data_IF_074472644026
#
_entry.id   IF_074472644026
#
_cell.length_a   1.000
_cell.length_b   1.000
_cell.length_c   1.000
_cell.angle_alpha   90.00
_cell.angle_beta   90.00
_cell.angle_gamma   90.00
#
_symmetry.space_group_name_H-M   'P 1'
#
loop_
_entity.id
_entity.type
_entity.pdbx_description
1 polymer ?
#
# COMPACT_ATOMS: atom_id res chain seq x y z
N UNK A 1 41.01 -22.49 1.72
CA UNK A 1 39.64 -22.97 2.50
C UNK A 1 38.97 -21.48 3.62
N UNK A 2 38.26 -20.72 2.87
CA UNK A 2 37.31 -20.12 3.16
C UNK A 2 36.28 -19.72 2.18
N UNK A 3 36.27 -20.15 1.07
CA UNK A 3 34.84 -20.12 -0.10
C UNK A 3 33.26 -21.02 0.72
N UNK A 4 33.70 -21.74 1.75
CA UNK A 4 32.10 -22.36 1.37
C UNK A 4 31.06 -21.85 2.25
N UNK A 5 30.92 -20.81 2.95
CA UNK A 5 30.53 -20.34 3.73
C UNK A 5 29.62 -18.92 3.07
N UNK A 6 29.53 -18.65 1.98
CA UNK A 6 29.08 -17.50 1.33
C UNK A 6 27.81 -18.09 0.71
N UNK A 7 27.56 -19.39 0.36
CA UNK A 7 26.36 -20.19 -0.79
C UNK A 7 24.86 -20.00 0.32
N UNK A 8 25.15 -20.37 1.30
CA UNK A 8 23.65 -19.89 2.52
C UNK A 8 23.77 -18.66 3.19
N UNK A 9 24.49 -18.01 2.85
CA UNK A 9 23.98 -16.66 3.69
C UNK A 9 23.64 -15.37 2.53
N UNK A 10 22.51 -14.72 3.43
CA UNK A 10 21.34 -13.83 2.34
C UNK A 10 20.22 -14.78 1.70
N UNK A 11 19.18 -14.61 1.02
CA UNK A 11 18.42 -14.84 0.24
C UNK A 11 18.12 -16.11 -0.24
N UNK A 12 19.79 -16.66 -0.56
CA UNK A 12 19.21 -18.11 -0.66
C UNK A 12 19.47 -19.53 0.45
N UNK A 13 19.50 -18.71 1.30
CA UNK A 13 19.14 -19.83 2.81
C UNK A 13 17.81 -19.86 2.64
N UNK A 14 16.67 -19.41 2.14
CA UNK A 14 14.90 -19.52 2.37
C UNK A 14 14.95 -20.52 1.69
N UNK A 15 16.15 -21.43 0.58
CA UNK A 15 15.18 -22.77 -0.20
C UNK A 15 16.28 -23.36 0.36
N UNK A 16 16.56 -23.53 1.82
CA UNK A 16 17.48 -24.50 1.98
C UNK A 16 16.43 -25.59 3.32
N UNK A 17 16.19 -26.61 3.25
CA UNK A 17 15.39 -26.79 4.61
C UNK A 17 16.37 -27.64 5.68
N UNK A 18 17.88 -28.23 4.88
CA UNK A 18 18.33 -28.59 6.01
C UNK A 18 19.63 -29.07 5.38
N UNK A 19 21.12 -28.85 5.96
CA UNK A 19 22.49 -29.19 5.60
C UNK A 19 22.74 -30.91 6.25
N UNK A 20 23.41 -31.27 5.75
CA UNK A 20 23.99 -32.64 6.19
C UNK A 20 25.23 -32.66 5.99
N UNK A 21 26.08 -32.87 6.92
CA UNK A 21 27.30 -32.94 6.97
C UNK A 21 27.68 -31.30 7.11
N UNK A 22 29.20 -31.01 7.45
CA UNK A 22 30.13 -30.06 7.71
C UNK A 22 29.52 -28.63 6.92
N UNK A 23 28.74 -27.71 7.70
CA UNK A 23 28.23 -26.42 7.27
C UNK A 23 29.31 -25.53 6.77
N UNK A 24 30.52 -25.84 6.81
CA UNK A 24 32.16 -24.70 6.36
C UNK A 24 32.37 -25.41 5.24
N UNK A 25 31.81 -26.62 4.67
CA UNK A 25 32.26 -27.17 3.42
C UNK A 25 31.36 -26.92 2.59
N UNK A 26 30.19 -26.00 2.48
CA UNK A 26 28.91 -26.23 1.60
C UNK A 26 29.56 -25.49 0.51
N UNK A 27 29.88 -25.97 -1.10
CA UNK A 27 29.81 -25.44 -1.98
C UNK A 27 28.38 -24.78 -2.18
N UNK A 28 28.52 -23.17 -2.65
CA UNK A 28 26.94 -22.34 -2.43
C UNK A 28 26.52 -22.94 -3.61
N UNK A 29 25.31 -22.29 -3.49
CA UNK A 29 24.16 -23.60 -4.68
C UNK A 29 24.42 -22.29 -5.78
N UNK A 30 24.68 -22.65 -7.00
CA UNK A 30 24.88 -21.81 -7.69
C UNK A 30 23.50 -21.10 -8.46
N UNK A 31 23.00 -20.15 -7.89
CA UNK A 31 22.11 -19.51 -7.86
C UNK A 31 21.78 -18.99 -9.02
N UNK A 32 23.22 -18.54 -10.09
CA UNK A 32 23.04 -17.88 -11.68
C UNK A 32 22.82 -19.14 -12.36
N UNK A 33 23.51 -20.15 -12.31
CA UNK A 33 22.73 -21.42 -13.00
C UNK A 33 21.13 -21.42 -12.92
N UNK A 34 20.94 -21.61 -11.68
CA UNK A 34 19.31 -22.13 -11.38
C UNK A 34 18.69 -20.41 -11.74
N UNK A 35 18.85 -19.95 -11.56
CA UNK A 35 18.02 -18.52 -11.92
C UNK A 35 17.79 -18.62 -13.81
N UNK A 36 18.96 -19.13 -14.50
CA UNK A 36 19.23 -19.64 -16.02
C UNK A 36 18.28 -20.54 -16.23
N UNK A 37 18.33 -21.64 -15.44
CA UNK A 37 17.58 -22.83 -16.00
C UNK A 37 15.66 -22.44 -15.55
N UNK A 38 15.88 -21.72 -14.45
CA UNK A 38 14.13 -21.17 -14.58
C UNK A 38 14.09 -20.17 -15.96
N UNK A 39 15.07 -19.32 -16.59
CA UNK A 39 14.52 -18.51 -17.49
C UNK A 39 14.19 -19.45 -18.70
N UNK A 40 15.29 -20.85 -19.15
CA UNK A 40 15.00 -21.48 -20.16
C UNK A 40 13.49 -21.76 -20.06
N UNK A 41 13.18 -22.70 -18.84
CA UNK A 41 11.91 -23.16 -18.60
C UNK A 41 10.68 -22.34 -18.87
N UNK A 42 10.48 -21.06 -18.39
CA UNK A 42 9.37 -20.29 -18.47
C UNK A 42 9.67 -19.57 -19.80
N UNK A 43 10.57 -18.81 -19.98
CA UNK A 43 11.13 -18.10 -21.18
C UNK A 43 11.70 -18.92 -22.45
N UNK A 44 11.85 -19.86 -23.09
CA UNK A 44 12.45 -20.49 -24.03
C UNK A 44 13.04 -19.73 -25.05
N UNK A 45 13.97 -19.59 -25.50
CA UNK A 45 14.83 -18.52 -26.58
C UNK A 45 14.29 -18.86 -27.67
N UNK A 46 14.16 -17.67 -28.33
CA UNK A 46 13.40 -18.43 -30.19
C UNK A 46 14.53 -19.02 -30.70
N UNK A 47 14.40 -19.71 -31.52
CA UNK A 47 16.29 -20.89 -32.32
C UNK A 47 16.49 -19.86 -33.37
N UNK A 48 16.62 -18.63 -33.25
CA UNK A 48 17.13 -17.89 -34.08
C UNK A 48 18.43 -17.14 -33.41
N UNK A 49 19.34 -17.00 -33.79
CA UNK A 49 20.78 -16.38 -32.92
C UNK A 49 21.18 -16.34 -32.29
N UNK A 50 22.34 -17.48 -31.68
CA UNK A 50 23.29 -17.56 -30.95
C UNK A 50 24.34 -16.57 -31.62
N UNK A 51 25.21 -15.84 -30.79
CA UNK A 51 26.22 -14.85 -30.98
C UNK A 51 26.88 -15.04 -29.43
N UNK A 52 27.54 -16.15 -29.74
CA UNK A 52 28.54 -15.74 -27.97
C UNK A 52 29.76 -14.83 -27.97
N UNK A 53 29.17 -14.04 -27.06
CA UNK A 53 30.38 -13.11 -27.09
C UNK A 53 31.34 -13.67 -25.39
N UNK A 54 32.14 -13.21 -25.18
CA UNK A 54 33.57 -14.08 -24.23
C UNK A 54 33.75 -13.04 -23.58
N UNK A 55 33.01 -12.88 -22.07
CA UNK A 55 33.55 -11.79 -21.11
C UNK A 55 34.77 -12.65 -20.55
N UNK A 56 36.12 -11.51 -20.37
CA UNK A 56 37.05 -11.60 -19.18
C UNK A 56 37.06 -11.63 -18.30
N UNK A 57 37.42 -12.43 -16.90
CA UNK A 57 37.40 -12.44 -15.68
C UNK A 57 37.09 -10.76 -15.06
N UNK A 58 36.97 -10.74 -13.80
CA UNK A 58 36.63 -9.49 -13.07
C UNK A 58 38.09 -9.79 -12.23
N UNK A 59 38.65 -8.67 -12.18
CA UNK A 59 39.78 -8.04 -11.41
C UNK A 59 39.59 -8.09 -9.70
N UNK A 60 40.10 -9.01 -8.76
CA UNK A 60 40.22 -8.51 -7.37
C UNK A 60 40.74 -6.98 -6.63
N UNK A 61 40.02 -6.46 -6.06
CA UNK A 61 39.88 -5.58 -5.53
C UNK A 61 40.11 -5.58 -3.88
N UNK A 62 41.37 -4.83 -3.23
CA UNK A 62 41.89 -4.78 -2.16
C UNK A 62 41.62 -4.22 -1.45
N UNK A 63 41.06 -4.97 0.06
CA UNK A 63 40.55 -4.43 1.10
C UNK A 63 41.30 -2.64 2.04
N UNK A 64 40.87 -1.76 1.91
CA UNK A 64 41.55 -0.90 2.86
C UNK A 64 41.45 -1.11 4.33
N UNK A 65 42.54 -1.21 5.37
CA UNK A 65 42.77 -1.34 6.68
C UNK A 65 43.37 0.64 6.65
N UNK A 66 42.33 1.28 7.51
CA UNK A 66 42.92 2.20 8.93
C UNK A 66 43.54 3.80 8.26
N UNK A 67 42.74 4.57 8.39
CA UNK A 67 43.15 5.71 9.06
C UNK A 67 42.50 6.84 9.75
N UNK A 68 42.48 7.27 11.23
CA UNK A 68 41.85 8.05 12.28
C UNK A 68 42.57 9.08 12.03
N UNK A 69 41.71 9.58 12.82
CA UNK A 69 41.76 11.38 13.46
C UNK A 69 41.84 12.79 12.62
N UNK A 70 41.23 13.50 13.40
CA UNK A 70 41.94 15.22 12.82
C UNK A 70 40.01 15.69 13.20
N UNK A 71 40.37 16.58 14.51
CA UNK A 71 39.13 17.28 14.82
C UNK A 71 39.20 19.09 14.15
N UNK A 72 38.14 19.03 14.71
CA UNK A 72 37.91 21.24 14.81
C UNK A 72 37.05 21.45 13.31
N UNK A 73 35.61 21.87 13.58
CA UNK A 73 35.71 23.70 13.66
C UNK A 73 34.36 23.96 14.16
N UNK A 74 34.60 24.84 15.13
CA UNK A 74 33.31 25.98 15.53
C UNK A 74 32.36 26.82 15.12
N UNK A 75 31.52 26.90 15.34
CA UNK A 75 30.68 28.83 14.77
C UNK A 75 29.97 28.79 13.66
N UNK A 76 29.22 29.33 13.00
CA UNK A 76 28.23 30.55 13.92
C UNK A 76 26.53 30.79 13.14
N UNK A 77 26.07 31.13 13.15
CA UNK A 77 24.40 31.46 12.63
C UNK A 77 24.37 32.52 11.42
N UNK A 78 23.62 32.49 11.06
CA UNK A 78 23.26 33.75 10.10
C UNK A 78 21.18 33.64 9.67
N UNK A 79 20.94 34.22 10.56
CA UNK A 79 19.89 34.81 10.20
C UNK A 79 19.61 35.58 9.21
N UNK A 80 18.70 35.89 7.59
CA UNK A 80 18.41 36.76 7.01
C UNK A 80 17.22 36.50 6.54
N UNK A 81 16.08 37.85 6.99
CA UNK A 81 14.30 37.53 6.59
C UNK A 81 14.25 38.88 5.92
N UNK A 82 13.22 38.91 5.22
CA UNK A 82 12.34 39.84 4.96
C UNK A 82 11.96 39.35 3.18
N UNK A 83 10.29 39.65 3.07
CA UNK A 83 9.60 40.14 2.31
C UNK A 83 9.15 40.73 0.94
N UNK A 84 8.33 40.80 0.32
CA UNK A 84 6.85 40.73 0.42
C UNK A 84 6.76 41.15 -1.05
N UNK A 85 4.92 40.76 -1.54
CA UNK A 85 3.86 41.20 -2.65
C UNK A 85 3.77 41.01 -3.43
N UNK A 86 2.00 41.30 -3.80
CA UNK A 86 1.34 41.05 -4.52
C UNK A 86 1.09 40.85 -6.35
N UNK A 87 0.49 40.71 -6.38
CA UNK A 87 -0.66 40.74 -7.97
C UNK A 87 -1.45 39.80 -8.54
N UNK A 88 -2.89 40.30 -8.54
CA UNK A 88 -4.13 39.18 -9.54
C UNK A 88 -4.60 39.87 -10.36
N UNK A 89 -4.86 39.23 -11.15
CA UNK A 89 -6.59 39.53 -11.76
C UNK A 89 -7.38 38.50 -12.91
N UNK A 90 -8.51 38.19 -12.43
CA UNK A 90 -9.47 38.24 -13.91
C UNK A 90 -9.67 37.07 -14.59
N UNK A 91 -10.62 36.32 -14.68
CA UNK A 91 -12.00 35.92 -15.32
C UNK A 91 -12.02 35.90 -16.61
N UNK A 92 -11.66 34.75 -17.44
CA UNK A 92 -13.39 35.02 -18.40
C UNK A 92 -13.75 33.87 -19.04
N UNK A 93 -14.52 33.09 -18.84
CA UNK A 93 -15.49 31.93 -19.29
C UNK A 93 -15.89 32.02 -21.14
N UNK A 94 -16.09 30.83 -21.21
CA UNK A 94 -17.07 30.12 -22.32
C UNK A 94 -17.40 28.99 -22.90
N UNK A 95 -18.82 28.82 -22.47
CA UNK A 95 -19.75 27.57 -22.60
C UNK A 95 -19.17 26.89 -23.97
N UNK A 96 -19.42 25.90 -24.32
CA UNK A 96 -20.92 25.14 -25.15
C UNK A 96 -20.54 23.34 -25.68
N UNK A 97 -21.35 22.79 -24.65
CA UNK A 97 -22.61 21.30 -25.26
C UNK A 97 -21.43 20.42 -26.28
N UNK A 98 -21.18 19.45 -25.00
CA UNK A 98 -22.11 17.97 -25.14
C UNK A 98 -22.28 17.17 -26.88
N UNK A 99 -21.27 16.12 -26.61
CA UNK A 99 -21.62 14.66 -27.31
C UNK A 99 -20.66 13.99 -26.44
N UNK A 100 -21.18 12.19 -26.31
CA UNK A 100 -20.70 11.27 -25.83
C UNK A 100 -19.64 10.54 -26.52
N UNK A 101 -18.42 10.16 -26.76
CA UNK A 101 -18.85 8.49 -26.19
C UNK A 101 -17.26 8.03 -25.72
N UNK A 102 -17.10 7.50 -24.63
CA UNK A 102 -16.09 6.71 -24.00
C UNK A 102 -14.57 6.84 -24.60
N UNK A 103 -13.93 7.01 -23.57
CA UNK A 103 -12.71 6.59 -22.90
C UNK A 103 -11.71 7.79 -22.28
N UNK A 104 -12.04 8.05 -21.17
CA UNK A 104 -11.06 9.14 -20.50
C UNK A 104 -9.63 8.84 -19.96
N UNK A 105 -8.73 8.33 -21.19
CA UNK A 105 -7.29 8.74 -20.63
C UNK A 105 -7.22 9.96 -20.41
N UNK A 106 -6.78 10.11 -19.13
CA UNK A 106 -6.02 11.15 -18.38
C UNK A 106 -4.49 12.14 -18.71
N UNK A 107 -4.67 12.27 -19.87
CA UNK A 107 -3.86 12.95 -20.77
C UNK A 107 -3.89 14.39 -20.81
N UNK A 108 -3.62 14.98 -19.92
CA UNK A 108 -3.24 16.16 -19.44
C UNK A 108 -2.49 16.65 -21.04
N UNK A 109 -3.12 17.17 -21.97
CA UNK A 109 -2.70 17.91 -23.38
C UNK A 109 -3.25 19.09 -23.26
N UNK A 110 -1.70 20.06 -22.51
CA UNK A 110 -1.15 21.34 -22.70
C UNK A 110 -1.82 21.84 -24.10
N UNK A 111 -2.39 22.48 -24.90
CA UNK A 111 -2.57 23.43 -26.28
C UNK A 111 -1.47 24.05 -26.43
N UNK A 112 0.10 23.68 -26.90
CA UNK A 112 1.09 24.67 -27.48
C UNK A 112 0.32 25.14 -28.71
N UNK A 113 -0.52 26.16 -28.73
CA UNK A 113 0.21 27.03 -30.32
C UNK A 113 0.36 27.46 -30.76
N UNK A 114 1.93 26.79 -31.58
CA UNK A 114 2.33 27.04 -32.03
C UNK A 114 2.49 27.51 -33.78
N UNK A 115 2.16 28.79 -34.07
CA UNK A 115 2.33 29.62 -35.10
C UNK A 115 3.45 29.38 -35.67
N UNK A 116 4.43 28.71 -36.13
CA UNK A 116 5.20 28.65 -37.27
C UNK A 116 5.88 26.92 -37.45
N UNK A 117 5.82 26.16 -39.20
CA UNK A 117 6.13 25.12 -39.34
C UNK A 117 7.28 24.33 -39.01
N UNK A 118 7.84 24.49 -37.39
CA UNK A 118 8.63 23.27 -37.50
C UNK A 118 8.27 22.16 -36.70
N UNK A 119 8.49 20.72 -37.43
CA UNK A 119 7.74 19.60 -36.92
C UNK A 119 9.24 18.97 -35.93
N UNK A 120 8.46 19.43 -34.64
CA UNK A 120 8.69 18.97 -33.25
C UNK A 120 8.00 17.60 -32.98
N UNK A 121 8.88 16.42 -33.02
CA UNK A 121 8.88 14.73 -32.68
C UNK A 121 7.87 15.29 -30.90
N UNK A 122 7.11 15.94 -30.74
CA UNK A 122 6.44 16.39 -29.35
C UNK A 122 7.06 14.77 -28.20
N UNK A 123 8.20 15.41 -27.27
CA UNK A 123 8.64 14.56 -26.42
C UNK A 123 7.01 13.81 -25.53
N UNK A 124 7.08 12.72 -25.71
CA UNK A 124 6.17 11.83 -25.13
C UNK A 124 6.27 12.62 -23.20
N UNK A 125 5.52 13.25 -22.80
CA UNK A 125 5.24 13.61 -21.59
C UNK A 125 5.76 11.92 -20.72
N UNK A 126 6.60 12.57 -19.64
CA UNK A 126 6.83 10.99 -18.82
C UNK A 126 5.84 10.59 -17.68
N UNK A 127 4.69 10.07 -18.13
CA UNK A 127 3.51 10.22 -17.39
C UNK A 127 3.32 9.35 -16.57
N UNK A 128 4.19 8.71 -16.19
CA UNK A 128 4.35 7.54 -14.77
C UNK A 128 4.93 8.66 -13.79
N UNK A 129 6.24 9.18 -14.16
CA UNK A 129 6.64 10.05 -13.40
C UNK A 129 5.60 10.91 -12.33
N UNK A 130 4.66 11.46 -13.91
CA UNK A 130 4.40 12.66 -13.25
C UNK A 130 3.04 12.37 -12.32
N UNK A 131 2.38 10.88 -12.47
CA UNK A 131 1.66 9.80 -11.96
C UNK A 131 2.03 9.86 -10.72
N UNK A 132 3.35 9.55 -10.52
CA UNK A 132 3.63 9.07 -8.76
C UNK A 132 4.16 10.58 -8.05
N UNK A 133 4.62 11.81 -8.78
CA UNK A 133 4.71 13.15 -8.41
C UNK A 133 3.60 13.62 -7.77
N UNK A 134 2.24 12.99 -8.47
CA UNK A 134 1.07 13.68 -8.02
C UNK A 134 0.06 12.75 -7.08
N UNK A 135 0.75 11.48 -7.24
CA UNK A 135 -0.11 10.58 -6.54
C UNK A 135 -0.58 10.61 -4.70
N UNK A 136 0.34 11.66 -4.32
CA UNK A 136 -0.01 11.32 -2.95
C UNK A 136 -1.27 12.54 -2.77
N UNK A 137 -1.40 13.16 -4.14
CA UNK A 137 -2.81 13.99 -3.78
C UNK A 137 -3.91 13.19 -3.94
N UNK A 138 -3.92 12.46 -4.90
CA UNK A 138 -5.12 11.78 -5.40
C UNK A 138 -5.70 10.68 -3.44
N UNK A 139 -4.32 10.16 -3.47
CA UNK A 139 -4.62 9.44 -2.10
C UNK A 139 -5.50 10.35 -0.83
N UNK A 140 -4.45 11.95 -0.41
CA UNK A 140 -5.16 12.22 0.30
C UNK A 140 -6.75 12.99 0.23
N UNK A 141 -6.97 13.20 -1.05
CA UNK A 141 -8.23 13.40 -1.43
C UNK A 141 -9.27 12.07 -1.15
N UNK A 142 -8.90 11.21 -1.24
CA UNK A 142 -9.70 9.86 -0.63
C UNK A 142 -9.68 9.50 0.75
N UNK A 143 -8.55 9.77 1.13
CA UNK A 143 -8.52 9.60 2.43
C UNK A 143 -9.49 10.91 3.58
N UNK A 144 -9.28 12.18 3.26
CA UNK A 144 -10.31 13.10 3.66
C UNK A 144 -11.52 12.65 3.47
N UNK A 145 -12.12 12.51 1.85
CA UNK A 145 -13.21 11.92 1.29
C UNK A 145 -13.88 11.01 2.52
N UNK A 146 -12.87 10.36 2.42
CA UNK A 146 -13.54 8.68 3.48
C UNK A 146 -13.51 9.35 5.21
N UNK A 147 -12.78 10.16 5.85
CA UNK A 147 -12.85 10.47 7.12
C UNK A 147 -13.56 11.18 7.50
N UNK A 148 -14.14 12.28 6.32
CA UNK A 148 -15.22 12.90 6.54
C UNK A 148 -16.78 12.50 6.02
N UNK A 149 -16.78 11.08 5.83
CA UNK A 149 -18.13 9.97 5.50
C UNK A 149 -18.82 10.86 4.60
N UNK A 150 -18.14 10.89 3.34
CA UNK A 150 -18.62 11.55 2.24
C UNK A 150 -19.68 10.65 1.46
N UNK A 151 -18.86 9.69 1.32
CA UNK A 151 -19.48 8.35 0.77
C UNK A 151 -20.64 7.85 1.29
N UNK A 152 -20.85 7.89 2.82
CA UNK A 152 -22.04 7.56 3.61
C UNK A 152 -22.99 8.61 3.32
N UNK A 153 -22.83 9.89 3.42
CA UNK A 153 -23.93 10.96 3.63
C UNK A 153 -24.60 11.27 1.73
N UNK A 154 -23.78 10.29 1.10
CA UNK A 154 -24.34 10.11 -0.10
C UNK A 154 -24.71 8.93 -0.85
N UNK A 155 -24.69 7.40 0.49
CA UNK A 155 -25.15 6.56 0.22
C UNK A 155 -27.05 6.56 0.44
N UNK A 156 -27.71 6.07 -0.69
CA UNK A 156 -28.70 5.69 -0.89
C UNK A 156 -29.43 7.56 -0.54
N UNK A 157 -28.86 8.44 -0.88
CA UNK A 157 -29.43 9.85 -1.37
C UNK A 157 -29.05 9.91 -3.11
N UNK A 158 -30.11 10.38 -3.76
CA UNK A 158 -30.35 11.06 -5.36
C UNK A 158 -29.00 11.57 -4.93
N UNK A 159 -28.32 12.24 -6.74
CA UNK A 159 -27.64 13.40 -6.73
C UNK A 159 -27.53 14.85 -4.92
N UNK A 160 -26.85 15.08 -4.14
CA UNK A 160 -26.40 16.07 -3.24
C UNK A 160 -25.43 17.20 -3.84
N UNK A 161 -26.18 18.03 -3.49
CA UNK A 161 -25.35 19.54 -3.61
C UNK A 161 -24.28 19.69 -2.45
N UNK A 162 -23.01 20.12 -3.02
CA UNK A 162 -22.11 20.55 -2.17
C UNK A 162 -22.53 21.43 -0.70
N UNK A 163 -23.19 21.83 -0.90
CA UNK A 163 -24.01 22.94 0.22
C UNK A 163 -24.73 21.96 1.45
N UNK A 164 -25.11 21.17 0.79
CA UNK A 164 -25.97 20.40 1.77
C UNK A 164 -25.00 19.13 2.45
N UNK A 165 -24.19 18.41 1.52
CA UNK A 165 -22.96 17.78 2.21
C UNK A 165 -22.11 18.58 3.33
N UNK A 166 -21.39 19.75 2.65
CA UNK A 166 -20.59 20.48 3.67
C UNK A 166 -21.30 20.98 4.79
N UNK A 167 -23.20 21.15 4.66
CA UNK A 167 -23.57 21.46 6.17
C UNK A 167 -23.66 20.11 6.85
N UNK A 168 -23.76 18.94 6.66
CA UNK A 168 -23.93 17.58 6.92
C UNK A 168 -23.06 17.09 7.81
N UNK A 169 -21.43 17.42 6.93
CA UNK A 169 -20.12 17.29 7.49
C UNK A 169 -19.63 18.27 8.22
N UNK A 170 -20.49 19.59 8.83
CA UNK A 170 -19.68 20.54 9.34
C UNK A 170 -18.47 21.10 9.05
N UNK A 171 -18.38 21.18 7.30
CA UNK A 171 -17.12 21.72 6.70
C UNK A 171 -17.36 23.18 5.49
N UNK A 172 -16.77 23.88 5.18
CA UNK A 172 -16.47 25.03 4.60
C UNK A 172 -16.93 24.29 2.71
N UNK A 173 -18.10 25.56 2.39
CA UNK A 173 -18.89 24.90 1.16
C UNK A 173 -17.91 25.09 0.12
N UNK A 174 -17.02 25.91 -0.28
CA UNK A 174 -15.74 25.81 -1.33
C UNK A 174 -15.48 24.34 -0.93
N UNK A 175 -14.27 24.02 0.04
CA UNK A 175 -13.59 23.20 0.27
C UNK A 175 -13.93 22.26 -0.16
N UNK A 176 -15.52 21.64 0.51
CA UNK A 176 -16.03 20.69 0.28
C UNK A 176 -16.17 20.20 -0.93
N UNK A 177 -16.84 21.55 -2.02
CA UNK A 177 -16.96 21.28 -3.45
C UNK A 177 -15.65 20.93 -3.95
N UNK A 178 -14.51 21.71 -3.90
CA UNK A 178 -12.87 21.13 -4.21
C UNK A 178 -12.97 19.83 -4.27
N UNK A 179 -13.31 19.11 -2.79
CA UNK A 179 -13.11 17.78 -2.95
C UNK A 179 -13.56 17.24 -3.54
N UNK A 180 -15.18 16.91 -3.72
CA UNK A 180 -15.82 16.02 -4.69
C UNK A 180 -15.39 16.67 -5.89
N UNK A 181 -15.24 17.29 -6.18
CA UNK A 181 -14.70 18.13 -7.77
C UNK A 181 -13.63 17.03 -8.13
N UNK A 182 -12.44 17.00 -7.06
CA UNK A 182 -11.49 16.22 -7.04
C UNK A 182 -11.90 14.60 -7.36
N UNK A 183 -12.74 14.19 -6.33
CA UNK A 183 -13.13 12.56 -6.03
C UNK A 183 -13.87 12.53 -7.60
N UNK A 184 -14.73 13.32 -7.90
CA UNK A 184 -15.41 12.99 -9.40
C UNK A 184 -14.64 12.96 -10.32
N UNK A 185 -13.37 13.72 -10.29
CA UNK A 185 -11.88 13.36 -11.35
C UNK A 185 -11.78 12.39 -11.21
N UNK A 186 -11.73 11.73 -9.58
CA UNK A 186 -10.36 10.42 -9.84
C UNK A 186 -11.63 9.61 -9.89
N UNK A 187 -12.55 9.46 -10.27
CA UNK A 187 -13.72 8.42 -10.85
C UNK A 187 -14.71 7.92 -9.66
N UNK A 188 -14.32 8.74 -8.49
CA UNK A 188 -14.92 8.25 -6.97
C UNK A 188 -16.47 8.42 -6.97
N UNK A 189 -16.84 9.49 -7.91
CA UNK A 189 -18.17 10.29 -7.31
C UNK A 189 -18.64 10.34 -8.66
N UNK A 190 -19.90 10.86 -9.03
CA UNK A 190 -20.83 10.70 -10.37
C UNK A 190 -20.75 12.94 -10.08
N UNK A 191 -21.20 13.65 -10.99
CA UNK A 191 -21.01 14.69 -11.13
C UNK A 191 -22.38 15.29 -12.30
N UNK A 192 -23.08 15.59 -11.89
CA UNK A 192 -24.54 16.10 -12.71
C UNK A 192 -24.78 17.57 -11.93
N UNK A 193 -25.51 18.26 -12.79
CA UNK A 193 -26.01 19.63 -12.35
C UNK A 193 -26.82 19.56 -11.27
N UNK A 194 -27.07 18.25 -10.50
CA UNK A 194 -28.09 18.18 -9.43
C UNK A 194 -27.16 18.04 -8.66
N UNK A 195 -26.31 17.41 -8.76
CA UNK A 195 -25.30 17.24 -7.60
C UNK A 195 -24.06 15.94 -7.48
N UNK A 196 -23.30 15.71 -6.50
CA UNK A 196 -23.05 14.34 -6.07
C UNK A 196 -23.31 12.97 -6.01
N UNK A 197 -22.89 11.86 -6.61
CA UNK A 197 -23.69 10.91 -6.12
C UNK A 197 -21.72 9.55 -5.88
N UNK A 198 -22.23 8.71 -5.55
CA UNK A 198 -21.21 8.03 -5.56
C UNK A 198 -21.38 6.59 -6.45
N UNK A 199 -20.60 6.33 -7.58
CA UNK A 199 -20.12 5.31 -8.36
C UNK A 199 -20.45 4.33 -7.57
N UNK A 200 -20.77 3.10 -8.37
CA UNK A 200 -21.09 1.68 -8.00
C UNK A 200 -19.48 1.30 -7.21
N UNK A 201 -18.68 1.29 -7.69
CA UNK A 201 -17.37 1.22 -7.23
C UNK A 201 -17.17 1.71 -5.48
N UNK A 202 -17.48 3.31 -5.64
CA UNK A 202 -17.61 4.39 -4.05
C UNK A 202 -19.12 3.43 -3.06
N UNK A 203 -19.72 3.26 -3.82
CA UNK A 203 -20.81 2.55 -3.00
C UNK A 203 -20.90 0.83 -2.30
N UNK A 204 -19.68 0.55 -2.76
CA UNK A 204 -19.46 -1.33 -3.00
C UNK A 204 -18.01 -0.90 -1.63
N UNK A 205 -16.96 -0.28 -2.02
CA UNK A 205 -15.89 -0.06 -1.12
C UNK A 205 -15.45 0.88 -0.57
N UNK A 206 -16.42 1.70 -0.70
CA UNK A 206 -16.11 3.22 0.19
C UNK A 206 -16.94 3.57 1.28
N UNK A 207 -18.15 3.25 1.59
CA UNK A 207 -19.43 3.37 2.71
C UNK A 207 -18.71 2.35 3.73
N UNK A 208 -18.68 3.19 4.64
CA UNK A 208 -18.20 2.68 5.99
C UNK A 208 -18.67 1.80 6.95
N UNK A 209 -19.76 0.93 6.05
CA UNK A 209 -20.91 0.32 6.88
C UNK A 209 -21.19 -0.97 5.28
N UNK A 210 -20.52 -1.25 4.48
CA UNK A 210 -20.57 -1.99 3.31
C UNK A 210 -19.50 -3.17 3.89
N UNK A 211 -20.33 -3.71 3.38
CA UNK A 211 -19.95 -5.76 3.40
C UNK A 211 -18.30 -5.52 3.05
N UNK A 212 -17.93 -4.87 1.61
CA UNK A 212 -16.77 -4.90 1.59
C UNK A 212 -15.86 -3.70 1.72
N UNK A 213 -16.90 -3.24 2.61
CA UNK A 213 -15.39 -1.74 3.15
C UNK A 213 -14.13 -1.50 3.32
N UNK A 214 -13.49 -0.79 2.55
CA UNK A 214 -12.17 -0.46 2.95
C UNK A 214 -12.01 1.03 3.47
N UNK A 215 -12.89 1.41 3.93
CA UNK A 215 -12.74 2.78 4.96
C UNK A 215 -11.91 2.28 6.00
N UNK A 216 -12.00 1.22 7.07
CA UNK A 216 -10.88 0.98 8.44
C UNK A 216 -9.83 0.93 7.41
N UNK A 217 -9.32 0.47 6.52
CA UNK A 217 -7.93 0.68 5.90
C UNK A 217 -7.57 2.08 5.57
N UNK A 218 -8.45 2.31 4.76
CA UNK A 218 -8.32 4.25 4.75
C UNK A 218 -7.60 4.87 5.70
N UNK A 219 -8.74 4.53 6.79
CA UNK A 219 -8.52 5.50 8.13
C UNK A 219 -7.30 5.49 8.91
N UNK A 220 -6.46 3.85 8.75
CA UNK A 220 -5.59 3.48 9.10
C UNK A 220 -4.12 3.87 7.94
N UNK A 221 -4.20 4.36 6.55
CA UNK A 221 -3.75 4.43 5.49
C UNK A 221 -2.94 5.79 6.19
N UNK A 222 -4.81 6.86 6.64
CA UNK A 222 -4.46 8.17 6.87
C UNK A 222 -4.19 8.85 8.04
N UNK A 223 -4.28 7.97 9.22
CA UNK A 223 -4.15 8.63 10.66
C UNK A 223 -2.75 7.66 11.05
N UNK A 224 -2.23 6.99 10.45
CA UNK A 224 -1.25 5.86 10.62
C UNK A 224 -0.16 5.78 9.46
N UNK A 225 -0.10 5.67 8.36
CA UNK A 225 0.68 5.23 7.26
C UNK A 225 1.31 6.39 7.10
N UNK A 226 0.49 7.62 6.52
CA UNK A 226 0.86 8.88 6.46
C UNK A 226 1.78 9.46 6.99
N UNK A 227 1.70 9.54 8.84
CA UNK A 227 2.38 10.20 9.20
C UNK A 227 4.14 9.37 9.35
N UNK A 228 4.03 8.30 9.45
CA UNK A 228 5.38 7.27 8.99
C UNK A 228 5.97 7.65 7.46
N UNK A 229 5.73 7.62 6.82
CA UNK A 229 6.03 8.09 5.27
C UNK A 229 6.21 9.28 5.36
N UNK A 230 5.44 9.94 6.20
CA UNK A 230 6.20 11.62 6.28
C UNK A 230 7.67 11.13 6.34
N UNK A 231 7.88 10.36 7.17
CA UNK A 231 9.61 10.24 7.79
C UNK A 231 10.41 8.98 7.08
N UNK A 232 9.87 8.63 5.85
CA UNK A 232 10.67 7.87 5.17
C UNK A 232 11.87 8.03 5.04
N UNK A 233 12.19 9.20 4.56
CA UNK A 233 13.42 9.48 4.56
C UNK A 233 14.36 9.11 5.55
N UNK A 234 14.07 9.47 6.70
CA UNK A 234 14.87 8.99 8.04
C UNK A 234 14.91 7.55 7.83
N UNK A 235 13.68 7.02 7.95
CA UNK A 235 13.86 5.58 8.10
C UNK A 235 14.94 4.77 7.39
N UNK A 236 14.81 5.26 5.91
CA UNK A 236 16.32 5.25 4.89
C UNK A 236 17.71 5.34 5.00
N UNK A 237 17.92 6.39 5.84
CA UNK A 237 19.01 7.28 6.49
C UNK A 237 19.54 6.01 7.33
N UNK A 238 18.34 5.82 8.26
CA UNK A 238 18.73 5.28 9.80
C UNK A 238 18.50 3.56 10.27
N UNK A 239 17.73 3.17 9.33
CA UNK A 239 17.33 1.55 9.02
C UNK A 239 16.08 1.31 10.11
N UNK A 240 15.73 2.28 10.72
CA UNK A 240 14.86 2.24 11.84
C UNK A 240 13.53 2.29 11.64
N UNK A 241 12.53 2.10 12.82
CA UNK A 241 11.48 2.17 13.03
C UNK A 241 10.86 3.67 12.98
N UNK A 242 10.17 4.09 12.43
CA UNK A 242 10.28 6.17 12.81
C UNK A 242 9.23 6.35 13.50
N UNK A 243 8.22 5.75 13.91
CA UNK A 243 7.06 5.42 15.11
C UNK A 243 7.51 6.78 15.94
N UNK A 244 8.62 6.66 16.59
CA UNK A 244 8.95 7.73 17.88
C UNK A 244 8.54 9.41 16.99
N UNK A 245 9.48 9.61 15.49
CA UNK A 245 9.20 10.80 14.87
C UNK A 245 7.45 11.17 14.41
N UNK A 246 6.78 10.00 14.31
CA UNK A 246 5.38 9.98 13.40
C UNK A 246 4.48 10.57 14.73
N UNK A 247 4.89 9.89 16.30
CA UNK A 247 3.84 9.94 17.11
C UNK A 247 4.64 10.49 18.10
N UNK A 248 5.74 11.15 18.38
CA UNK A 248 6.39 11.89 19.75
C UNK A 248 6.13 10.27 20.84
N UNK A 249 6.53 8.96 20.64
CA UNK A 249 6.35 8.10 21.61
C UNK A 249 7.65 7.28 21.66
N UNK A 250 8.35 6.82 22.39
CA UNK A 250 9.66 6.31 23.02
C UNK A 250 9.51 4.78 22.52
N UNK A 251 11.00 4.62 21.81
CA UNK A 251 10.34 3.37 21.04
C UNK A 251 10.71 2.31 21.98
N UNK A 252 10.81 1.66 22.99
CA UNK A 252 10.34 1.13 24.03
C UNK A 252 8.74 0.51 24.33
N UNK A 253 7.94 1.56 24.21
CA UNK A 253 6.96 1.61 24.50
C UNK A 253 6.27 1.47 22.89
N UNK A 254 6.38 1.07 21.74
CA UNK A 254 5.71 0.85 20.90
C UNK A 254 4.87 -0.60 21.03
N UNK A 255 5.79 -1.86 20.74
CA UNK A 255 4.94 -2.67 20.92
C UNK A 255 3.70 -2.86 22.03
N UNK A 256 4.04 -2.36 22.69
CA UNK A 256 3.26 -2.02 23.79
C UNK A 256 1.95 -1.05 24.26
N UNK A 257 2.24 0.03 23.21
CA UNK A 257 1.28 0.71 23.16
C UNK A 257 0.44 0.59 22.13
N UNK A 258 0.74 -0.34 20.56
CA UNK A 258 -0.19 -0.48 20.04
C UNK A 258 -0.89 -1.33 20.17
N UNK A 259 -0.96 -2.13 21.45
CA UNK A 259 -1.68 -3.32 22.19
C UNK A 259 -2.03 -2.52 23.08
N UNK A 260 -2.10 -1.39 24.03
CA UNK A 260 -2.86 -1.25 25.01
C UNK A 260 -3.74 -0.12 25.26
N UNK A 261 -3.91 0.73 23.87
CA UNK A 261 -5.22 1.33 23.39
C UNK A 261 -5.91 0.06 22.98
N UNK A 262 -7.61 -0.15 23.51
CA UNK A 262 -8.28 -0.72 22.78
C UNK A 262 -8.93 -0.29 21.83
N UNK A 263 -9.24 1.03 21.92
CA UNK A 263 -9.51 1.66 20.40
C UNK A 263 -8.65 1.74 19.52
N UNK A 264 -6.91 1.73 19.58
CA UNK A 264 -5.81 1.84 18.47
C UNK A 264 -5.93 0.34 18.16
N UNK A 265 -6.19 -0.77 19.04
CA UNK A 265 -6.17 -2.08 18.55
C UNK A 265 -7.29 -2.32 17.49
N UNK A 266 -9.06 -2.16 17.92
CA UNK A 266 -9.77 -2.51 17.29
C UNK A 266 -9.37 -1.68 15.82
N UNK A 267 -8.93 -0.73 16.11
CA UNK A 267 -8.90 0.05 14.34
C UNK A 267 -8.03 -0.70 13.89
N UNK A 268 -7.43 -1.07 13.87
CA UNK A 268 -6.07 -1.76 13.46
C UNK A 268 -6.14 -3.21 12.66
N UNK A 269 -7.02 -4.08 13.60
CA UNK A 269 -7.72 -5.32 13.35
C UNK A 269 -8.96 -4.69 12.47
N UNK A 270 -10.08 -3.16 12.42
CA UNK A 270 -10.60 -3.29 11.38
C UNK A 270 -10.09 -2.93 10.04
N UNK A 271 -8.81 -2.12 9.87
CA UNK A 271 -8.16 -2.26 8.97
C UNK A 271 -7.72 -3.10 8.04
N UNK A 272 -7.12 -4.11 8.96
CA UNK A 272 -6.32 -5.36 8.65
C UNK A 272 -7.62 -6.27 8.40
N UNK A 273 -8.60 -6.49 8.77
CA UNK A 273 -10.12 -7.45 8.35
C UNK A 273 -10.66 -6.81 6.78
N UNK A 274 -10.62 -5.34 6.73
CA UNK A 274 -11.11 -5.19 5.51
C UNK A 274 -10.15 -5.36 4.68
N UNK A 275 -8.88 -4.97 4.54
CA UNK A 275 -8.25 -6.21 3.23
C UNK A 275 -8.09 -7.34 3.15
N UNK A 276 -7.99 -8.17 4.45
CA UNK A 276 -8.13 -9.41 4.25
C UNK A 276 -9.56 -10.04 3.59
N UNK A 277 -10.70 -9.39 4.12
CA UNK A 277 -12.19 -9.88 3.88
C UNK A 277 -12.29 -9.45 2.51
N UNK A 278 -11.91 -8.53 1.81
CA UNK A 278 -11.43 -8.38 -0.19
C UNK A 278 -10.79 -9.45 -1.04
N UNK A 279 -9.21 -9.59 -0.19
CA UNK A 279 -9.08 -10.75 -1.15
C UNK A 279 -9.07 -11.95 -0.60
N UNK A 280 -9.46 -12.34 0.86
CA UNK A 280 -9.93 -13.75 0.86
C UNK A 280 -9.99 -14.86 -0.03
N UNK A 281 -11.20 -14.86 -0.86
CA UNK A 281 -11.57 -15.67 -1.59
C UNK A 281 -10.68 -15.84 -2.75
N UNK A 282 -9.63 -14.68 -3.13
CA UNK A 282 -8.83 -15.16 -4.17
C UNK A 282 -7.42 -15.75 -3.59
N UNK A 283 -6.94 -15.92 -2.49
CA UNK A 283 -6.42 -16.60 -1.64
C UNK A 283 -6.52 -17.73 -1.43
N UNK A 284 -7.69 -18.22 -1.22
CA UNK A 284 -8.42 -19.28 -0.82
C UNK A 284 -8.48 -20.43 -1.87
N UNK A 285 -9.12 -19.34 -2.79
CA UNK A 285 -8.78 -20.17 -4.36
C UNK A 285 -7.98 -20.45 -5.18
N UNK A 286 -6.82 -19.94 -5.03
CA UNK A 286 -5.34 -19.65 -5.22
C UNK A 286 -4.98 -21.41 -6.07
N UNK A 287 -5.57 -22.07 -4.88
CA UNK A 287 -4.71 -23.21 -4.85
C UNK A 287 -6.03 -24.79 -4.34
N UNK A 288 -5.89 -25.51 -4.89
CA UNK A 288 -7.00 -26.69 -4.59
C UNK A 288 -6.30 -27.35 -3.30
N UNK A 289 -7.09 -26.82 -1.93
CA UNK A 289 -6.53 -27.44 -0.59
C UNK A 289 -8.21 -28.50 -0.20
N UNK A 290 -8.53 -29.14 -1.22
CA UNK A 290 -9.64 -30.01 -1.24
C UNK A 290 -8.98 -31.56 0.13
N UNK A 291 -7.56 -31.76 -0.31
CA UNK A 291 -6.82 -32.74 -0.03
C UNK A 291 -6.88 -32.88 1.41
N UNK A 292 -6.44 -31.38 2.34
CA UNK A 292 -6.52 -31.06 3.49
C UNK A 292 -7.50 -31.39 4.74
N UNK A 293 -7.31 -31.47 5.74
CA UNK A 293 -8.57 -31.59 6.39
C UNK A 293 -8.37 -30.32 8.01
N UNK A 294 -7.45 -29.94 8.19
CA UNK A 294 -6.93 -28.96 8.95
C UNK A 294 -6.10 -28.06 8.30
N UNK A 295 -6.10 -27.12 8.69
CA UNK A 295 -4.95 -25.95 8.27
C UNK A 295 -4.99 -25.06 9.45
N UNK A 296 -3.79 -24.28 10.01
CA UNK A 296 -3.44 -23.15 10.73
C UNK A 296 -3.34 -21.74 10.29
N UNK A 297 -4.28 -20.80 10.34
CA UNK A 297 -3.74 -19.71 10.12
C UNK A 297 -2.80 -18.73 10.75
N UNK A 298 -1.60 -18.28 11.13
CA UNK A 298 -0.58 -18.21 11.95
C UNK A 298 -0.92 -16.48 11.58
N UNK A 299 -0.60 -15.87 12.52
CA UNK A 299 -0.93 -14.68 12.41
C UNK A 299 -2.63 -13.97 11.67
N UNK A 300 -3.54 -15.15 11.74
CA UNK A 300 -4.77 -15.14 11.18
C UNK A 300 -5.88 -13.86 11.71
N UNK A 301 -5.63 -13.05 12.59
CA UNK A 301 -5.93 -11.69 13.57
C UNK A 301 -7.62 -12.34 13.52
N UNK A 302 -8.40 -11.38 12.54
CA UNK A 302 -9.35 -11.35 12.73
C UNK A 302 -10.18 -12.42 12.22
N UNK A 303 -9.72 -14.04 11.74
CA UNK A 303 -9.97 -14.65 10.80
C UNK A 303 -10.83 -14.68 9.80
N UNK A 304 -10.53 -13.73 8.41
CA UNK A 304 -11.68 -13.36 7.79
C UNK A 304 -11.19 -14.73 6.50
N UNK A 305 -9.68 -14.62 6.32
CA UNK A 305 -9.03 -15.76 5.49
C UNK A 305 -9.46 -17.27 6.04
N UNK A 306 -9.49 -17.18 7.37
CA UNK A 306 -9.82 -18.71 7.75
C UNK A 306 -11.71 -18.87 7.60
N UNK A 307 -12.45 -18.09 7.99
CA UNK A 307 -13.80 -18.18 6.83
C UNK A 307 -14.24 -17.99 5.81
N UNK A 308 -12.85 -17.73 4.94
CA UNK A 308 -13.41 -17.70 3.20
C UNK A 308 -13.04 -19.24 3.19
N UNK A 309 -11.67 -19.88 3.86
CA UNK A 309 -11.19 -21.06 4.13
C UNK A 309 -12.32 -22.26 4.27
N UNK A 310 -13.07 -22.02 5.36
CA UNK A 310 -14.27 -22.83 5.38
C UNK A 310 -15.92 -22.93 4.82
N UNK A 311 -15.92 -21.48 4.15
CA UNK A 311 -16.92 -21.57 3.27
C UNK A 311 -16.66 -22.07 1.71
N UNK A 312 -15.22 -22.24 1.24
CA UNK A 312 -14.81 -22.58 0.16
C UNK A 312 -14.43 -23.97 0.36
N UNK A 313 -14.16 -24.68 1.19
CA UNK A 313 -13.85 -26.04 1.57
C UNK A 313 -14.75 -26.37 2.86
N UNK A 314 -15.94 -26.76 2.83
CA UNK A 314 -16.61 -27.03 4.13
C UNK A 314 -15.86 -27.99 4.97
N UNK A 315 -15.32 -29.43 4.69
CA UNK A 315 -14.61 -30.29 5.54
C UNK A 315 -13.24 -29.77 5.78
N UNK A 316 -12.83 -28.33 5.96
CA UNK A 316 -11.40 -28.03 6.12
C UNK A 316 -11.48 -27.44 7.90
N UNK A 317 -11.43 -27.57 8.97
CA UNK A 317 -10.91 -27.33 10.00
C UNK A 317 -9.64 -26.29 10.07
N UNK A 318 -9.77 -24.68 10.22
CA UNK A 318 -8.87 -23.61 10.24
C UNK A 318 -8.84 -23.02 11.95
N UNK A 319 -7.67 -23.29 12.46
CA UNK A 319 -7.14 -22.66 13.23
C UNK A 319 -6.17 -21.51 13.65
N UNK A 320 -7.31 -20.73 13.75
CA UNK A 320 -6.11 -18.97 13.97
C UNK A 320 -5.43 -18.56 15.21
N UNK A 321 -4.51 -18.78 14.83
CA UNK A 321 -3.19 -18.22 16.02
C UNK A 321 -2.97 -17.29 15.72
N UNK A 322 -3.14 -16.59 17.03
CA UNK A 322 -2.27 -15.12 16.85
C UNK A 322 -2.37 -14.86 18.47
N UNK A 323 -1.41 -13.54 18.83
CA UNK A 323 -1.52 -13.49 20.17
C UNK A 323 -1.79 -13.01 21.02
N UNK A 324 -2.59 -13.21 22.09
CA UNK A 324 -3.69 -13.56 23.52
C UNK A 324 -4.49 -11.91 23.04
N UNK A 325 -3.77 -10.88 22.98
CA UNK A 325 -4.33 -9.56 23.13
C UNK A 325 -5.33 -9.28 21.53
N UNK A 326 -4.93 -10.01 20.65
CA UNK A 326 -5.55 -9.61 19.49
C UNK A 326 -6.60 -10.76 19.21
N UNK A 327 -6.57 -11.64 19.81
CA UNK A 327 -7.59 -13.18 19.82
C UNK A 327 -8.69 -12.70 20.98
N UNK A 328 -8.69 -11.97 21.82
CA UNK A 328 -9.71 -11.32 22.86
C UNK A 328 -10.19 -10.29 22.07
N UNK A 329 -9.94 -9.93 21.22
CA UNK A 329 -11.32 -8.75 20.55
C UNK A 329 -11.50 -8.96 19.23
N UNK A 330 -11.53 -10.57 19.18
CA UNK A 330 -11.87 -11.22 17.24
C UNK A 330 -13.53 -11.53 17.59
N UNK A 331 -14.21 -11.26 18.48
CA UNK A 331 -15.32 -11.28 18.86
C UNK A 331 -16.40 -10.48 17.88
N UNK A 332 -16.07 -9.39 17.99
CA UNK A 332 -16.27 -7.95 17.05
C UNK A 332 -16.24 -8.15 15.51
N UNK A 333 -15.65 -8.76 15.36
CA UNK A 333 -15.40 -9.64 13.37
C UNK A 333 -16.34 -10.85 12.91
N UNK A 334 -16.56 -11.33 13.94
CA UNK A 334 -17.39 -13.12 13.81
C UNK A 334 -18.31 -12.65 13.42
N UNK A 335 -18.91 -13.23 11.74
CA UNK A 335 -20.15 -13.19 11.23
C UNK A 335 -21.12 -13.42 12.13
N UNK A 336 -22.23 -12.42 12.08
CA UNK A 336 -23.78 -12.32 12.85
C UNK A 336 -24.03 -13.83 12.16
N UNK A 337 -24.26 -14.58 13.07
CA UNK A 337 -25.05 -16.04 12.20
C UNK A 337 -24.29 -17.51 12.70
N UNK A 338 -25.72 -18.61 13.11
CA UNK A 338 -25.60 -19.65 13.87
C UNK A 338 -24.79 -20.69 13.54
N UNK A 339 -23.77 -21.32 13.63
CA UNK A 339 -22.71 -22.44 14.00
C UNK A 339 -22.01 -22.76 13.07
N UNK A 340 -21.36 -22.46 12.68
CA UNK A 340 -19.75 -22.99 12.06
C UNK A 340 -18.53 -23.49 13.11
N UNK A 341 -18.75 -24.96 13.65
CA UNK A 341 -17.60 -25.19 14.37
C UNK A 341 -16.37 -25.51 13.20
N UNK A 342 -15.95 -24.82 11.82
CA UNK A 342 -14.47 -25.64 11.55
C UNK A 342 -13.70 -24.48 11.75
N UNK A 343 -14.39 -23.08 12.58
CA UNK A 343 -12.27 -22.22 12.85
C UNK A 343 -12.92 -21.88 14.19
N UNK A 344 -11.61 -22.22 14.89
CA UNK A 344 -11.31 -22.18 16.12
C UNK A 344 -9.96 -20.94 16.53
N UNK A 345 -9.90 -20.41 17.79
CA UNK A 345 -9.00 -19.63 18.13
C UNK A 345 -7.90 -19.95 18.99
N UNK A 346 -6.64 -19.63 18.87
CA UNK A 346 -5.84 -20.18 19.86
C UNK A 346 -5.02 -18.86 19.67
N UNK A 347 -4.16 -18.54 21.39
CA UNK A 347 -3.75 -17.68 21.58
C UNK A 347 -2.17 -17.95 21.86
N UNK A 348 -0.86 -16.96 21.51
CA UNK A 348 0.18 -17.90 21.61
C UNK A 348 1.24 -16.72 20.75
N UNK A 349 2.45 -17.08 21.76
CA UNK A 349 3.20 -16.44 20.98
C UNK A 349 4.51 -17.54 20.15
N UNK A 350 4.57 -17.43 18.73
CA UNK A 350 5.63 -18.37 18.02
C UNK A 350 7.04 -17.71 18.30
N UNK A 351 7.57 -18.51 19.39
CA UNK A 351 9.39 -18.93 19.36
C UNK A 351 9.78 -19.26 18.01
N UNK A 352 10.71 -17.97 18.02
CA UNK A 352 11.74 -17.97 16.88
C UNK A 352 12.96 -19.03 17.75
#
# INVERSE_FOLDING_TARGET
>A
DKAGGYGIQALGGMLVEYVHGDFLNVVGFPLNHFCKKLAELYYPPSKHNIQHKKYDSIPSVDTFENLSDGESSNFTEHKVASKLEHSGMHSSGAAYTSENTSAVRTGFTVPLENQNGVSQSASKLPSKILELMDGFRASKALFVASKLKIFDHLKHKGPTKAVDIANDVGASVCGTERLLDACASLGLLEKTPQGYSNTDSANTYLTSDGKYSLHGYIIHSNDHLWPLFTNLEFAVKEGSRQNHRAFGKKADDLFKDYYHSQEVKQRFMAAMHSIAHLTARDVATAFDLSQFKSACDLGGCTGALAYELVQVYPNLKVTVFDLPEVIANTSYFQPSGQHTAPVTFVSGKCST
#
